data_IF_450014746603
#
_entry.id   IF_450014746603
#
_cell.length_a   1.000
_cell.length_b   1.000
_cell.length_c   1.000
_cell.angle_alpha   90.00
_cell.angle_beta   90.00
_cell.angle_gamma   90.00
#
_symmetry.space_group_name_H-M   'P 1'
#
loop_
_entity.id
_entity.type
_entity.pdbx_description
1 polymer ?
#
# COMPACT_ATOMS: atom_id res chain seq x y z
N UNK A 1 -2.16 85.67 -24.74
CA UNK A 1 -2.53 84.48 -25.36
C UNK A 1 -2.18 83.41 -24.97
N UNK A 2 -2.37 82.57 -24.14
CA UNK A 2 -2.10 81.30 -23.52
C UNK A 2 -2.76 80.46 -23.02
N UNK A 3 -3.16 79.73 -24.14
CA UNK A 3 -4.70 78.78 -23.23
C UNK A 3 -4.28 77.19 -23.08
N UNK A 4 -4.33 77.37 -21.81
CA UNK A 4 -3.94 76.32 -20.83
C UNK A 4 -5.37 75.45 -21.31
N UNK A 5 -4.96 74.55 -21.97
CA UNK A 5 -5.90 72.96 -21.72
C UNK A 5 -5.79 71.85 -20.60
N UNK A 6 -6.36 72.25 -20.05
CA UNK A 6 -6.34 71.10 -18.70
C UNK A 6 -6.79 69.77 -19.30
N UNK A 7 -6.17 68.84 -19.61
CA UNK A 7 -6.62 67.37 -19.96
C UNK A 7 -7.23 66.61 -18.84
N UNK A 8 -7.73 66.80 -18.64
CA UNK A 8 -8.81 65.83 -17.52
C UNK A 8 -8.33 64.20 -18.20
N UNK A 9 -8.04 63.51 -17.23
CA UNK A 9 -7.87 62.20 -17.57
C UNK A 9 -9.09 61.02 -16.69
N UNK A 10 -9.79 60.43 -17.42
CA UNK A 10 -10.27 59.67 -16.55
C UNK A 10 -9.63 58.33 -16.12
N UNK A 11 -9.87 58.56 -14.74
CA UNK A 11 -9.58 57.03 -13.30
C UNK A 11 -10.50 55.83 -14.26
N UNK A 12 -10.06 55.11 -14.65
CA UNK A 12 -10.13 53.60 -14.85
C UNK A 12 -10.28 53.07 -13.33
N UNK A 13 -11.75 53.07 -12.81
CA UNK A 13 -11.64 52.05 -11.85
C UNK A 13 -11.35 50.50 -11.80
N UNK A 14 -10.41 49.96 -11.86
CA UNK A 14 -10.42 48.14 -12.20
C UNK A 14 -10.88 47.53 -11.11
N UNK A 15 -12.43 47.10 -11.33
CA UNK A 15 -12.99 46.30 -10.26
C UNK A 15 -11.91 45.07 -10.44
N UNK A 16 -10.87 44.66 -9.49
CA UNK A 16 -10.55 43.17 -9.29
C UNK A 16 -11.59 42.42 -8.37
N UNK A 17 -12.65 41.42 -9.44
CA UNK A 17 -13.41 40.49 -9.37
C UNK A 17 -12.45 39.50 -8.89
N UNK A 18 -11.95 39.26 -7.81
CA UNK A 18 -11.62 38.07 -6.30
C UNK A 18 -12.73 37.10 -7.04
N UNK A 19 -12.44 36.22 -8.09
CA UNK A 19 -13.52 35.06 -8.07
C UNK A 19 -12.80 34.15 -7.19
N UNK A 20 -13.90 33.95 -6.01
CA UNK A 20 -14.08 33.00 -5.06
C UNK A 20 -13.58 31.73 -5.78
N UNK A 21 -12.59 31.12 -5.91
CA UNK A 21 -12.24 29.73 -6.60
C UNK A 21 -13.41 28.99 -4.78
N UNK A 22 -13.99 28.42 -5.40
CA UNK A 22 -14.74 27.21 -4.60
C UNK A 22 -13.47 26.42 -4.95
N UNK A 23 -12.86 26.02 -3.75
CA UNK A 23 -12.29 24.47 -3.73
C UNK A 23 -13.13 23.71 -3.33
N UNK A 24 -13.32 22.97 -5.07
CA UNK A 24 -13.87 21.94 -5.04
C UNK A 24 -13.10 20.71 -4.47
N UNK A 25 -13.02 20.82 -3.15
CA UNK A 25 -12.18 19.64 -2.62
C UNK A 25 -13.14 18.80 -2.79
N UNK A 26 -12.94 18.12 -3.80
CA UNK A 26 -12.99 16.45 -4.46
C UNK A 26 -11.95 15.80 -3.04
N UNK A 27 -13.41 15.51 -2.53
CA UNK A 27 -12.89 14.05 -1.68
C UNK A 27 -12.69 13.45 -2.23
N UNK A 28 -11.14 12.84 -3.01
CA UNK A 28 -10.82 11.72 -3.73
C UNK A 28 -11.29 10.75 -2.24
N UNK A 29 -12.15 9.94 -3.11
CA UNK A 29 -12.29 8.86 -2.29
C UNK A 29 -11.42 8.31 -1.66
N UNK A 30 -11.89 8.02 0.10
CA UNK A 30 -11.01 7.29 0.78
C UNK A 30 -9.92 6.43 0.46
N UNK A 31 -9.61 6.05 -0.18
CA UNK A 31 -8.58 4.92 -0.75
C UNK A 31 -8.07 4.32 0.61
N UNK A 32 -8.00 2.43 0.50
CA UNK A 32 -6.99 2.22 1.29
C UNK A 32 -7.60 1.31 2.83
N UNK A 33 -7.22 1.00 3.64
CA UNK A 33 -8.13 0.05 4.40
C UNK A 33 -9.15 0.41 5.21
N UNK A 34 -9.20 1.85 5.14
CA UNK A 34 -10.29 2.36 6.01
C UNK A 34 -11.39 2.45 4.97
N UNK A 35 -11.26 2.41 4.17
CA UNK A 35 -12.92 2.22 2.89
C UNK A 35 -13.32 0.76 2.93
N UNK A 36 -12.98 0.32 3.49
CA UNK A 36 -12.87 -1.46 3.41
C UNK A 36 -13.97 -1.61 4.84
N UNK A 37 -15.43 -1.97 4.17
CA UNK A 37 -16.32 -2.29 5.52
C UNK A 37 -15.31 -3.48 6.35
N UNK A 38 -16.06 -3.28 7.45
CA UNK A 38 -16.05 -3.87 8.72
C UNK A 38 -15.06 -5.33 8.20
N UNK A 39 -16.17 -6.33 7.79
CA UNK A 39 -15.61 -7.98 7.90
C UNK A 39 -14.80 -8.05 6.72
N UNK A 40 -14.21 -6.95 5.77
CA UNK A 40 -13.29 -6.74 5.10
C UNK A 40 -12.09 -6.75 5.70
N UNK A 41 -12.19 -5.73 6.39
CA UNK A 41 -10.85 -5.20 6.82
C UNK A 41 -10.43 -6.83 7.81
N UNK A 42 -11.47 -7.28 8.50
CA UNK A 42 -11.04 -8.73 9.50
C UNK A 42 -10.49 -9.32 8.61
N UNK A 43 -11.00 -9.39 7.34
CA UNK A 43 -10.73 -11.22 6.72
C UNK A 43 -8.98 -10.43 6.30
N UNK A 44 -9.24 -9.33 5.78
CA UNK A 44 -7.55 -8.61 5.73
C UNK A 44 -6.66 -8.85 6.86
N UNK A 45 -6.77 -8.49 7.84
CA UNK A 45 -6.56 -8.71 9.11
C UNK A 45 -5.93 -9.84 9.49
N UNK A 46 -6.52 -10.91 9.93
CA UNK A 46 -6.68 -12.30 9.63
C UNK A 46 -5.99 -13.36 8.71
N UNK A 47 -5.66 -12.89 7.04
CA UNK A 47 -4.65 -12.90 6.18
C UNK A 47 -3.76 -12.79 6.82
N UNK A 48 -2.99 -11.26 6.94
CA UNK A 48 -1.63 -10.94 7.32
C UNK A 48 -1.27 -11.73 8.64
N UNK A 49 -1.97 -12.02 9.59
CA UNK A 49 -1.90 -12.78 10.53
C UNK A 49 -1.20 -13.82 10.19
N UNK A 50 -1.98 -14.74 9.38
CA UNK A 50 -1.87 -15.60 8.76
C UNK A 50 -0.04 -16.23 7.83
N UNK A 51 -0.04 -15.05 7.00
CA UNK A 51 1.04 -15.08 6.19
C UNK A 51 2.26 -14.92 7.49
N UNK A 52 2.09 -13.74 8.51
CA UNK A 52 2.81 -13.61 9.23
C UNK A 52 3.77 -14.96 9.76
N UNK A 53 2.65 -15.42 9.94
CA UNK A 53 2.82 -17.41 11.07
C UNK A 53 3.31 -18.18 9.55
N UNK A 54 3.04 -17.90 8.61
CA UNK A 54 4.21 -18.80 7.22
C UNK A 54 4.90 -18.29 7.57
N UNK A 55 5.82 -17.32 7.37
CA UNK A 55 7.31 -16.85 7.27
C UNK A 55 7.75 -17.19 8.64
N UNK A 56 7.10 -16.83 9.94
CA UNK A 56 7.53 -17.48 10.91
C UNK A 56 8.22 -18.91 11.19
N UNK A 57 6.98 -20.20 10.28
CA UNK A 57 7.25 -21.67 10.21
C UNK A 57 8.21 -21.77 9.52
N UNK A 58 8.54 -20.84 8.15
CA UNK A 58 8.61 -21.58 6.74
C UNK A 58 10.90 -21.37 7.24
N UNK A 59 10.97 -20.45 7.77
CA UNK A 59 12.34 -20.15 8.45
C UNK A 59 13.08 -21.53 8.83
N UNK A 60 12.79 -21.79 10.13
CA UNK A 60 13.13 -23.24 10.60
C UNK A 60 12.83 -24.50 9.89
N UNK A 61 12.22 -24.76 8.75
CA UNK A 61 12.02 -25.90 7.52
C UNK A 61 13.11 -25.89 6.76
N UNK A 62 13.52 -24.38 6.32
CA UNK A 62 14.32 -24.32 5.14
C UNK A 62 15.84 -24.26 6.07
N UNK A 63 16.27 -24.13 7.01
CA UNK A 63 17.22 -24.05 7.88
C UNK A 63 17.46 -25.56 8.07
N UNK A 64 16.60 -26.27 8.93
CA UNK A 64 16.52 -27.52 8.09
C UNK A 64 16.49 -28.89 6.84
N UNK A 65 16.46 -28.08 6.19
CA UNK A 65 16.42 -28.65 4.93
C UNK A 65 15.00 -29.22 4.68
N UNK A 66 13.48 -29.22 5.18
CA UNK A 66 12.52 -29.71 5.04
C UNK A 66 11.47 -28.88 4.06
N UNK A 67 12.16 -29.69 2.64
CA UNK A 67 11.58 -29.27 1.74
C UNK A 67 10.00 -29.06 1.01
N UNK A 68 9.73 -30.25 1.60
CA UNK A 68 8.34 -30.44 1.44
C UNK A 68 7.59 -29.67 2.44
N UNK A 69 8.09 -29.55 3.36
CA UNK A 69 7.61 -27.96 4.02
C UNK A 69 7.64 -26.83 3.79
N UNK A 70 8.95 -26.20 3.44
CA UNK A 70 8.80 -25.02 2.65
C UNK A 70 7.97 -25.12 2.08
N UNK A 71 8.29 -25.90 0.81
CA UNK A 71 7.02 -26.19 -0.55
C UNK A 71 5.22 -25.77 -0.10
N UNK A 72 5.10 -26.93 0.71
CA UNK A 72 3.57 -26.56 1.37
C UNK A 72 3.21 -25.29 1.80
N UNK A 73 4.49 -24.52 2.66
CA UNK A 73 3.97 -23.06 3.38
C UNK A 73 3.92 -22.39 1.89
N UNK A 74 4.84 -22.02 0.94
CA UNK A 74 4.71 -21.60 0.45
C UNK A 74 3.61 -21.42 -1.39
N UNK A 75 3.19 -22.65 -1.24
CA UNK A 75 1.84 -22.79 -1.81
C UNK A 75 0.52 -22.43 -1.22
N UNK A 76 0.46 -22.57 0.36
CA UNK A 76 -0.62 -21.72 1.13
C UNK A 76 -0.43 -20.11 1.34
N UNK A 77 0.69 -19.53 1.14
CA UNK A 77 0.86 -18.14 0.37
C UNK A 77 0.71 -17.97 -0.39
N UNK A 78 1.16 -18.49 -1.42
CA UNK A 78 0.62 -18.30 -3.27
C UNK A 78 -1.26 -18.20 -3.33
N UNK A 79 -1.57 -19.35 -2.86
CA UNK A 79 -2.60 -19.80 -2.60
C UNK A 79 -4.08 -18.12 -1.69
N UNK A 80 -3.50 -17.70 -0.67
CA UNK A 80 -3.91 -17.21 0.09
C UNK A 80 -4.55 -18.06 1.27
N UNK A 81 -4.06 -17.58 2.55
CA UNK A 81 -5.11 -18.78 3.73
C UNK A 81 -6.40 -18.32 3.67
N UNK A 82 -7.14 -17.14 3.68
CA UNK A 82 -8.34 -16.59 3.87
C UNK A 82 -8.61 -15.50 2.08
N UNK A 83 -8.24 -14.78 1.80
CA UNK A 83 -8.61 -13.76 0.62
C UNK A 83 -9.27 -14.37 -0.36
N UNK A 84 -8.73 -15.37 -0.79
CA UNK A 84 -8.89 -15.98 -2.32
C UNK A 84 -10.12 -17.11 -1.71
N UNK A 85 -9.81 -17.64 -0.86
CA UNK A 85 -10.82 -18.62 -0.92
C UNK A 85 -12.09 -18.50 -0.11
N UNK A 86 -12.58 -17.72 0.34
CA UNK A 86 -13.75 -17.14 1.25
C UNK A 86 -14.35 -15.87 0.77
N UNK A 87 -13.34 -14.99 -0.16
CA UNK A 87 -14.51 -13.85 -0.18
C UNK A 87 -15.14 -14.13 -1.19
N UNK A 88 -16.47 -13.06 -1.46
CA UNK A 88 -17.68 -13.41 -2.45
C UNK A 88 -17.56 -12.87 -3.49
N UNK A 89 -17.98 -12.57 -4.36
CA UNK A 89 -17.57 -11.84 -5.76
C UNK A 89 -17.70 -10.17 -5.56
N UNK A 90 -18.79 -9.82 -4.79
CA UNK A 90 -18.82 -8.81 -3.78
C UNK A 90 -17.58 -8.01 -3.03
N UNK A 91 -17.80 -8.79 -1.84
CA UNK A 91 -16.20 -8.56 -1.29
C UNK A 91 -15.07 -8.19 -2.48
N UNK A 92 -14.63 -9.22 -3.42
CA UNK A 92 -13.45 -8.52 -4.34
C UNK A 92 -13.66 -7.55 -5.14
N UNK A 93 -14.77 -7.30 -5.39
CA UNK A 93 -15.11 -6.48 -5.74
C UNK A 93 -14.85 -4.76 -5.33
N UNK A 94 -15.55 -4.69 -4.03
CA UNK A 94 -15.30 -4.00 -2.79
C UNK A 94 -13.66 -3.26 -2.93
N UNK A 95 -13.31 -4.84 -2.63
CA UNK A 95 -11.27 -4.56 -2.75
C UNK A 95 -10.98 -3.77 -3.38
N UNK A 96 -11.04 -4.28 -5.02
CA UNK A 96 -10.69 -3.83 -5.83
C UNK A 96 -11.01 -2.29 -5.72
N UNK A 97 -12.20 -1.68 -5.40
CA UNK A 97 -12.64 -0.33 -5.59
C UNK A 97 -11.61 0.44 -4.59
N UNK A 98 -11.83 0.24 -3.80
CA UNK A 98 -11.38 0.22 -2.04
C UNK A 98 -9.66 0.66 -2.12
N UNK A 99 -9.16 -0.18 -2.69
CA UNK A 99 -7.24 -0.55 -2.91
C UNK A 99 -6.85 0.54 -3.48
N UNK A 100 -6.34 1.10 -3.46
CA UNK A 100 -5.27 1.83 -4.38
C UNK A 100 -4.34 0.63 -5.63
N UNK A 101 -4.06 1.19 -6.34
CA UNK A 101 -3.40 0.19 -7.78
C UNK A 101 -2.45 -0.15 -7.27
N UNK A 102 -0.89 0.45 -6.71
CA UNK A 102 -0.05 -0.21 -5.92
C UNK A 102 0.07 -1.14 -4.66
N UNK A 103 -1.48 -0.87 -3.94
CA UNK A 103 -1.67 -2.01 -2.86
C UNK A 103 -1.95 -3.43 -3.75
N UNK A 104 -3.04 -3.82 -5.12
CA UNK A 104 -3.23 -4.74 -5.98
C UNK A 104 -1.74 -5.33 -6.57
N UNK A 105 -0.80 -4.38 -6.71
CA UNK A 105 0.00 -4.59 -7.32
C UNK A 105 1.43 -5.44 -6.45
N UNK A 106 1.54 -5.23 -5.47
CA UNK A 106 2.50 -5.29 -4.11
C UNK A 106 1.94 -6.81 -3.84
N UNK A 107 0.52 -7.30 -3.60
CA UNK A 107 -0.28 -8.42 -3.30
C UNK A 107 -0.09 -9.09 -4.23
N UNK A 108 -0.02 -9.25 -5.44
CA UNK A 108 -0.07 -10.01 -6.38
C UNK A 108 1.43 -9.99 -6.81
N UNK A 109 2.48 -9.57 -6.27
CA UNK A 109 3.29 -9.52 -6.51
C UNK A 109 4.35 -10.57 -5.11
N UNK A 110 3.79 -10.80 -3.93
CA UNK A 110 3.73 -11.11 -3.19
C UNK A 110 2.92 -12.74 -2.92
N UNK A 111 2.23 -13.03 -3.76
CA UNK A 111 1.43 -14.08 -4.23
C UNK A 111 2.20 -15.08 -5.18
N UNK A 112 2.86 -14.30 -6.15
CA UNK A 112 4.08 -14.46 -7.28
C UNK A 112 5.08 -15.02 -6.36
N UNK A 113 5.60 -14.40 -5.60
CA UNK A 113 6.57 -14.57 -5.21
C UNK A 113 6.80 -15.94 -4.16
N UNK A 114 5.43 -16.05 -3.52
CA UNK A 114 5.33 -17.45 -2.65
C UNK A 114 5.23 -18.60 -3.57
N UNK A 115 4.98 -18.40 -5.00
CA UNK A 115 4.68 -19.59 -5.88
C UNK A 115 5.69 -19.86 -6.36
N UNK A 116 6.93 -19.27 -6.57
CA UNK A 116 8.27 -19.05 -6.39
C UNK A 116 8.66 -19.72 -6.10
N UNK A 117 9.27 -19.83 -4.49
CA UNK A 117 9.25 -19.99 -3.17
C UNK A 117 9.11 -21.40 -3.09
N UNK A 118 7.53 -22.07 -3.23
CA UNK A 118 7.12 -23.51 -3.60
C UNK A 118 8.02 -23.83 -4.28
N UNK A 119 7.96 -23.36 -6.35
CA UNK A 119 8.87 -24.29 -6.77
C UNK A 119 10.59 -24.36 -6.49
N UNK A 120 11.13 -23.50 -5.89
CA UNK A 120 12.04 -23.56 -5.28
C UNK A 120 12.85 -24.70 -4.48
N UNK A 121 11.94 -24.59 -3.43
CA UNK A 121 11.67 -26.12 -2.67
C UNK A 121 11.26 -27.39 -2.92
N UNK A 122 10.81 -27.39 -4.41
CA UNK A 122 10.00 -28.31 -4.92
C UNK A 122 11.27 -29.19 -5.55
N UNK A 123 12.27 -28.21 -5.76
CA UNK A 123 13.41 -28.38 -6.97
C UNK A 123 14.67 -28.54 -5.96
N UNK A 124 14.44 -28.58 -4.29
CA UNK A 124 15.39 -28.57 -3.47
C UNK A 124 16.55 -27.15 -3.99
N UNK A 125 16.18 -26.29 -4.19
CA UNK A 125 17.33 -25.40 -4.46
C UNK A 125 17.71 -24.55 -3.29
N UNK A 126 18.01 -24.63 -2.49
CA UNK A 126 18.34 -23.60 -1.13
C UNK A 126 18.79 -22.36 -1.34
N UNK A 127 19.62 -22.13 -2.54
CA UNK A 127 20.15 -20.44 -3.09
C UNK A 127 18.75 -19.75 -3.65
N UNK A 128 17.76 -20.48 -3.93
CA UNK A 128 16.72 -19.74 -4.42
C UNK A 128 15.25 -19.84 -3.74
N UNK A 129 15.61 -20.59 -2.40
CA UNK A 129 14.85 -20.78 -1.09
C UNK A 129 15.02 -19.07 -0.42
N UNK A 130 16.70 -19.08 0.07
CA UNK A 130 17.21 -17.77 0.59
C UNK A 130 16.25 -16.63 -0.22
N UNK A 131 16.40 -16.77 -1.26
CA UNK A 131 16.12 -15.29 -2.23
C UNK A 131 14.73 -15.22 -2.11
N UNK A 132 13.58 -15.90 -2.38
CA UNK A 132 12.30 -15.88 -2.62
C UNK A 132 11.93 -15.24 -0.98
N UNK A 133 12.44 -16.09 0.28
CA UNK A 133 12.25 -15.65 1.40
C UNK A 133 12.97 -14.11 1.20
N UNK A 134 13.66 -13.86 1.28
CA UNK A 134 14.29 -12.47 1.46
C UNK A 134 13.08 -11.37 0.56
N UNK A 135 12.92 -11.78 -0.72
CA UNK A 135 11.80 -11.30 -1.48
C UNK A 135 10.72 -10.93 -0.88
N UNK A 136 10.22 -12.24 -0.47
CA UNK A 136 8.50 -12.14 0.70
C UNK A 136 8.99 -11.12 1.73
N UNK A 137 10.01 -10.91 2.47
CA UNK A 137 10.32 -10.27 3.44
C UNK A 137 10.39 -8.57 2.95
N UNK A 138 11.25 -8.53 1.76
CA UNK A 138 11.37 -6.93 1.49
C UNK A 138 9.41 -6.58 0.47
N UNK A 139 8.73 -7.36 0.30
CA UNK A 139 7.99 -6.76 -0.27
C UNK A 139 6.49 -6.73 0.67
N UNK A 140 6.76 -7.27 2.13
CA UNK A 140 5.96 -7.08 3.55
C UNK A 140 6.20 -5.46 3.95
N UNK A 141 7.65 -5.37 4.42
CA UNK A 141 8.14 -3.85 4.35
C UNK A 141 7.76 -2.85 3.43
N UNK A 142 7.74 -3.40 1.86
CA UNK A 142 7.36 -2.22 0.98
C UNK A 142 5.88 -1.78 0.96
N UNK A 143 4.98 -3.08 1.44
CA UNK A 143 3.71 -2.99 1.21
C UNK A 143 3.40 -1.78 2.78
N UNK A 144 4.00 -2.73 3.95
CA UNK A 144 3.48 -2.00 5.68
C UNK A 144 3.94 -0.19 5.12
N UNK A 145 5.14 -0.07 4.79
CA UNK A 145 5.81 1.25 4.81
C UNK A 145 4.88 2.26 3.83
N UNK A 146 4.32 1.58 2.83
CA UNK A 146 3.07 2.50 1.68
C UNK A 146 1.89 2.42 2.33
N UNK A 147 1.21 1.24 2.56
CA UNK A 147 0.04 1.39 3.31
C UNK A 147 -0.94 0.66 4.36
N UNK A 148 0.18 0.94 5.49
CA UNK A 148 -0.12 0.14 7.06
C UNK A 148 0.75 1.62 7.82
N UNK A 149 1.71 2.72 7.62
CA UNK A 149 2.32 3.39 8.54
C UNK A 149 1.30 3.67 9.68
N UNK A 150 -0.32 3.91 9.75
CA UNK A 150 -0.73 4.33 11.28
C UNK A 150 -0.63 2.73 11.80
N UNK A 151 -0.64 1.65 11.48
CA UNK A 151 -0.23 0.04 12.24
C UNK A 151 1.41 0.06 12.43
N UNK A 152 2.30 0.76 11.95
CA UNK A 152 3.91 0.19 11.99
C UNK A 152 4.44 2.08 11.54
N UNK A 153 4.08 2.57 12.51
CA UNK A 153 4.57 3.66 13.13
C UNK A 153 5.72 4.11 12.64
N UNK A 154 6.84 2.86 12.82
CA UNK A 154 8.19 3.54 12.39
C UNK A 154 8.33 3.37 10.65
N UNK A 155 7.62 3.05 10.03
CA UNK A 155 7.89 3.39 9.04
C UNK A 155 7.23 4.69 8.60
N UNK A 156 6.23 5.73 9.48
CA UNK A 156 6.22 7.06 9.51
C UNK A 156 7.72 7.87 9.14
N UNK A 157 7.89 9.08 8.38
CA UNK A 157 8.53 10.25 8.21
C UNK A 157 9.01 10.38 9.81
N UNK A 158 9.60 10.83 10.25
CA UNK A 158 10.07 11.48 11.57
C UNK A 158 9.36 13.01 11.66
N UNK A 159 8.77 12.97 11.92
CA UNK A 159 8.40 14.34 12.56
C UNK A 159 9.40 15.58 12.03
N UNK A 160 9.34 16.51 11.09
CA UNK A 160 10.32 17.76 11.19
C UNK A 160 11.07 18.21 12.73
N UNK A 161 12.33 17.97 12.77
CA UNK A 161 12.47 18.32 13.92
C UNK A 161 11.83 19.80 14.14
N UNK A 162 10.77 20.11 15.31
CA UNK A 162 10.36 21.50 15.87
C UNK A 162 11.92 22.36 15.56
N UNK A 163 12.01 23.30 14.72
CA UNK A 163 12.78 24.42 14.26
C UNK A 163 12.65 25.35 15.79
N UNK A 164 13.95 24.47 16.85
CA UNK A 164 14.09 25.76 17.73
C UNK A 164 15.52 26.28 17.39
N UNK A 165 15.04 27.70 16.81
CA UNK A 165 15.82 28.30 16.81
C UNK A 165 16.65 29.04 17.64
N UNK A 166 17.75 29.15 17.91
CA UNK A 166 18.43 29.49 18.83
C UNK A 166 19.82 30.87 18.52
#
# INVERSE_FOLDING_TARGET
MHDHYLKLLPAVLLAFCVAAQADDGHREAEQGVEALSAPLREALSTEMVALQNGLMTVMPAFVAGRWDEVAGIGRQMHDSYIMKQSLSAAQVEELHQAMPASFLELDARFHYLAGMLQHAAEAKKPELVGFYLGRLAETCVTCHALHARGKFPAYAEPAAPDGHDH
#
